data_IF_855120679680
#
_entry.id   IF_855120679680
#
_cell.length_a   1.000
_cell.length_b   1.000
_cell.length_c   1.000
_cell.angle_alpha   90.00
_cell.angle_beta   90.00
_cell.angle_gamma   90.00
#
_symmetry.space_group_name_H-M   'P 1'
#
loop_
_entity.id
_entity.type
_entity.pdbx_description
1 polymer ?
#
# COMPACT_ATOMS: atom_id res chain seq x y z
N UNK A 1 -4.91 -48.76 -19.28
CA UNK A 1 -4.87 -47.80 -20.12
C UNK A 1 -5.64 -46.96 -19.19
N UNK A 2 -7.26 -47.00 -18.89
CA UNK A 2 -8.43 -46.10 -18.32
C UNK A 2 -7.33 -45.35 -17.27
N UNK A 3 -6.66 -45.94 -16.24
CA UNK A 3 -6.00 -45.53 -15.30
C UNK A 3 -5.16 -44.20 -15.17
N UNK A 4 -4.23 -44.46 -16.56
CA UNK A 4 -3.90 -43.09 -17.00
C UNK A 4 -4.05 -42.35 -17.37
N UNK A 5 -5.10 -42.18 -18.14
CA UNK A 5 -6.17 -41.22 -18.51
C UNK A 5 -6.90 -40.28 -17.46
N UNK A 6 -7.04 -41.18 -16.34
CA UNK A 6 -7.36 -40.48 -15.00
C UNK A 6 -6.51 -39.35 -14.59
N UNK A 7 -4.93 -39.86 -14.03
CA UNK A 7 -3.79 -39.82 -13.85
C UNK A 7 -3.76 -38.44 -14.60
N UNK A 8 -3.51 -38.31 -15.94
CA UNK A 8 -3.55 -37.57 -16.65
C UNK A 8 -4.13 -36.17 -16.23
N UNK A 9 -5.91 -36.31 -16.39
CA UNK A 9 -6.93 -36.09 -16.13
C UNK A 9 -6.79 -34.52 -15.23
N UNK A 10 -6.22 -35.76 -13.83
CA UNK A 10 -5.96 -34.68 -12.57
C UNK A 10 -5.06 -33.72 -12.16
N UNK A 11 -3.57 -34.12 -13.47
CA UNK A 11 -2.70 -33.21 -13.31
C UNK A 11 -2.96 -31.84 -13.62
N UNK A 12 -3.95 -31.87 -15.05
CA UNK A 12 -4.00 -30.89 -16.15
C UNK A 12 -5.04 -29.74 -15.04
N UNK A 13 -5.87 -30.58 -14.00
CA UNK A 13 -6.66 -29.91 -13.55
C UNK A 13 -6.12 -29.05 -12.23
N UNK A 14 -5.15 -29.82 -11.40
CA UNK A 14 -4.49 -29.24 -10.54
C UNK A 14 -3.63 -28.35 -11.35
N UNK A 15 -2.87 -28.36 -12.41
CA UNK A 15 -2.72 -27.21 -13.24
C UNK A 15 -3.30 -26.08 -13.26
N UNK A 16 -4.57 -25.86 -13.57
CA UNK A 16 -5.31 -24.96 -13.67
C UNK A 16 -6.21 -24.30 -12.52
N UNK A 17 -5.51 -24.84 -11.67
CA UNK A 17 -5.97 -23.90 -9.92
C UNK A 17 -5.01 -23.10 -9.87
N UNK A 18 -3.57 -23.58 -9.82
CA UNK A 18 -2.50 -22.68 -9.73
C UNK A 18 -2.24 -21.61 -9.32
N UNK A 19 -3.71 -20.60 -9.86
CA UNK A 19 -4.06 -18.99 -9.97
C UNK A 19 -5.18 -18.91 -9.90
N UNK A 20 -5.93 -18.30 -8.39
CA UNK A 20 -6.91 -17.81 -8.35
C UNK A 20 -7.08 -16.95 -9.62
N UNK A 21 -8.10 -16.42 -9.79
CA UNK A 21 -8.93 -15.51 -11.12
C UNK A 21 -8.80 -13.98 -10.28
N UNK A 22 -8.76 -14.25 -9.37
CA UNK A 22 -9.05 -12.86 -8.54
C UNK A 22 -6.76 -11.98 -8.30
N UNK A 23 -6.07 -13.18 -8.39
CA UNK A 23 -4.91 -12.05 -8.97
C UNK A 23 -4.07 -11.79 -9.77
N UNK A 24 -5.28 -11.27 -10.39
CA UNK A 24 -5.02 -10.73 -12.40
C UNK A 24 -4.48 -11.17 -13.43
N UNK A 25 -4.81 -10.77 -14.52
CA UNK A 25 -3.83 -11.82 -15.42
C UNK A 25 -2.61 -10.98 -15.77
N UNK A 26 -2.22 -9.46 -15.21
CA UNK A 26 -1.31 -8.42 -15.62
C UNK A 26 -0.28 -9.12 -14.72
N UNK A 27 1.03 -9.06 -15.50
CA UNK A 27 2.49 -8.69 -14.56
C UNK A 27 2.14 -7.91 -13.43
N UNK A 28 2.96 -8.43 -12.35
CA UNK A 28 2.71 -7.60 -11.09
C UNK A 28 3.58 -5.64 -11.89
N UNK A 29 2.83 -5.16 -11.38
CA UNK A 29 2.85 -3.93 -12.17
C UNK A 29 2.22 -3.05 -10.86
N UNK A 30 2.07 -1.38 -11.51
CA UNK A 30 1.62 -0.32 -10.72
C UNK A 30 0.02 -0.85 -11.18
N UNK A 31 -1.27 -0.46 -10.60
CA UNK A 31 -2.73 0.11 -11.07
C UNK A 31 -2.44 0.84 -12.40
N UNK A 32 -3.39 0.36 -13.57
CA UNK A 32 -3.53 1.44 -14.65
C UNK A 32 -4.09 2.68 -13.88
N UNK A 33 -3.41 3.80 -14.02
CA UNK A 33 -4.33 4.92 -13.76
C UNK A 33 -4.93 5.29 -14.58
N UNK A 34 -6.81 4.94 -14.58
CA UNK A 34 -7.59 5.86 -15.50
C UNK A 34 -7.13 7.22 -16.14
N UNK A 35 -7.16 7.20 -17.28
CA UNK A 35 -6.89 8.63 -18.32
C UNK A 35 -8.10 9.07 -17.81
N UNK A 36 -8.18 10.13 -17.38
CA UNK A 36 -9.47 11.28 -17.14
C UNK A 36 -9.64 11.51 -18.89
N UNK A 37 -10.44 11.47 -19.84
CA UNK A 37 -10.27 12.13 -20.87
C UNK A 37 -10.57 13.77 -20.64
N UNK A 38 -9.47 14.38 -21.23
CA UNK A 38 -8.93 15.85 -20.97
C UNK A 38 -10.24 16.68 -22.14
N UNK A 39 -11.16 17.58 -21.20
CA UNK A 39 -11.79 18.42 -21.54
C UNK A 39 -11.26 19.77 -21.26
N UNK A 40 -10.45 20.12 -22.29
CA UNK A 40 -9.78 21.66 -21.95
C UNK A 40 -10.92 22.33 -21.40
N UNK A 41 -10.74 23.17 -20.40
CA UNK A 41 -10.91 24.54 -19.83
C UNK A 41 -10.04 25.13 -18.77
N UNK A 42 -9.12 26.27 -18.84
CA UNK A 42 -8.21 27.04 -18.01
C UNK A 42 -8.70 27.26 -16.33
N UNK A 43 -7.76 27.18 -15.70
CA UNK A 43 -7.92 27.76 -13.98
C UNK A 43 -8.37 27.50 -13.11
N UNK A 44 -8.08 27.32 -12.05
CA UNK A 44 -7.96 27.06 -10.73
C UNK A 44 -8.99 26.66 -9.28
N UNK A 45 -8.68 25.70 -9.11
CA UNK A 45 -8.03 25.39 -7.61
C UNK A 45 -7.98 23.53 -7.55
N UNK A 46 -6.88 22.76 -7.49
CA UNK A 46 -7.30 21.30 -7.68
C UNK A 46 -7.31 21.13 -5.94
N UNK A 47 -8.59 20.44 -5.84
CA UNK A 47 -9.47 19.35 -5.84
C UNK A 47 -9.53 17.86 -5.92
N UNK A 48 -8.35 17.59 -5.97
CA UNK A 48 -8.05 16.29 -6.10
C UNK A 48 -6.55 15.83 -5.31
N UNK A 49 -7.06 15.92 -4.44
CA UNK A 49 -5.71 15.19 -3.17
C UNK A 49 -5.35 14.08 -3.75
N UNK A 50 -4.26 13.74 -4.27
CA UNK A 50 -3.35 12.82 -4.68
C UNK A 50 -3.12 11.27 -3.51
N UNK A 51 -3.54 10.25 -4.27
CA UNK A 51 -3.22 9.19 -4.05
C UNK A 51 -2.22 8.92 -4.47
N UNK A 52 -0.77 8.48 -2.77
CA UNK A 52 0.25 7.56 -3.38
C UNK A 52 1.31 8.39 -3.80
N UNK A 53 1.90 9.52 -3.54
CA UNK A 53 2.99 9.97 -3.86
C UNK A 53 4.03 9.74 -2.32
N UNK A 54 4.75 8.36 -2.84
CA UNK A 54 5.67 8.45 -2.41
C UNK A 54 7.21 8.74 -3.32
N UNK A 55 7.41 9.96 -3.35
CA UNK A 55 8.28 10.30 -3.92
C UNK A 55 8.62 11.44 -3.26
N UNK A 56 9.48 11.05 -2.41
CA UNK A 56 10.73 12.42 -1.41
C UNK A 56 10.66 13.54 -2.42
N UNK A 57 10.12 14.47 -1.91
CA UNK A 57 10.78 16.08 -1.52
C UNK A 57 9.43 16.80 -1.36
N UNK A 58 9.54 17.93 -0.84
CA UNK A 58 8.27 18.82 -0.42
C UNK A 58 7.40 18.27 0.70
N UNK A 59 7.78 19.31 1.87
CA UNK A 59 6.34 19.14 2.83
C UNK A 59 4.97 19.83 2.49
N UNK A 60 4.69 19.02 1.52
CA UNK A 60 2.68 19.54 1.52
C UNK A 60 2.42 19.38 2.64
N UNK A 61 2.17 20.23 3.38
CA UNK A 61 0.93 20.24 4.63
C UNK A 61 -0.21 20.99 3.59
N UNK A 62 -0.85 18.86 3.29
CA UNK A 62 -2.47 19.03 3.13
C UNK A 62 -3.13 19.17 4.39
N UNK A 63 -3.59 20.62 4.25
CA UNK A 63 -4.97 20.70 5.33
C UNK A 63 -5.97 19.59 5.34
N UNK A 64 -5.66 18.48 4.52
CA UNK A 64 -7.05 17.98 3.65
C UNK A 64 -7.57 16.49 5.11
N UNK A 65 -8.29 17.01 5.82
CA UNK A 65 -8.85 15.64 6.92
C UNK A 65 -8.17 14.45 6.14
N UNK A 66 -7.43 13.59 7.09
CA UNK A 66 -7.10 12.15 6.69
C UNK A 66 -8.37 11.38 6.87
N UNK A 67 -8.95 10.62 5.30
CA UNK A 67 -9.91 10.05 5.66
C UNK A 67 -9.63 8.79 5.06
N UNK A 68 -10.22 7.53 5.45
CA UNK A 68 -9.74 6.15 4.40
C UNK A 68 -10.02 6.62 3.10
N UNK A 69 -9.47 6.11 2.72
CA UNK A 69 -9.72 5.41 1.27
C UNK A 69 -10.99 5.05 0.36
N UNK A 70 -11.35 3.97 1.17
CA UNK A 70 -12.35 3.31 1.25
C UNK A 70 -13.56 4.56 1.30
N UNK A 71 -13.77 5.67 1.77
CA UNK A 71 -14.89 6.48 2.54
C UNK A 71 -14.99 7.34 0.97
N UNK A 72 -14.39 7.52 0.21
CA UNK A 72 -14.43 8.64 -1.03
C UNK A 72 -14.66 9.94 -0.81
N UNK A 73 -14.01 10.27 0.54
CA UNK A 73 -14.13 11.54 0.74
C UNK A 73 -15.46 11.79 1.68
N UNK A 74 -16.30 10.87 1.84
CA UNK A 74 -17.61 10.65 2.41
C UNK A 74 -17.47 10.66 4.28
N UNK A 75 -17.14 12.04 4.68
CA UNK A 75 -17.15 12.16 6.33
C UNK A 75 -18.30 11.24 7.11
N UNK A 76 -19.37 11.44 6.52
CA UNK A 76 -20.74 10.98 7.31
C UNK A 76 -20.69 9.53 7.63
N UNK A 77 -20.55 9.03 6.28
CA UNK A 77 -20.35 7.47 6.25
C UNK A 77 -18.93 7.29 7.32
N UNK A 78 -18.24 7.58 7.72
CA UNK A 78 -17.04 7.47 8.64
C UNK A 78 -17.77 7.55 9.88
N UNK A 79 -18.15 8.97 10.13
CA UNK A 79 -18.69 9.04 11.36
C UNK A 79 -19.87 7.87 11.70
N UNK A 80 -20.78 7.67 11.27
CA UNK A 80 -21.85 6.73 11.13
C UNK A 80 -21.30 5.41 11.60
N UNK A 81 -20.12 5.28 10.76
CA UNK A 81 -18.92 3.98 10.94
C UNK A 81 -18.52 3.93 12.47
N UNK A 82 -18.61 4.93 13.19
CA UNK A 82 -17.55 4.72 14.01
C UNK A 82 -18.88 5.02 15.62
N UNK A 83 -20.44 5.19 15.29
CA UNK A 83 -20.95 5.25 15.95
C UNK A 83 -21.36 3.84 16.21
N UNK A 84 -21.16 2.97 15.38
CA UNK A 84 -21.31 1.00 15.37
C UNK A 84 -20.49 0.69 16.35
N UNK A 85 -21.21 -0.52 17.42
CA UNK A 85 -19.87 -1.65 18.19
C UNK A 85 -19.02 -1.91 17.54
N UNK A 86 -17.79 -2.16 17.92
CA UNK A 86 -16.26 -2.84 17.39
C UNK A 86 -16.57 -3.82 16.18
N UNK A 87 -17.64 -5.15 16.62
CA UNK A 87 -17.95 -6.26 16.05
C UNK A 87 -18.63 -5.67 14.54
N UNK A 88 -19.05 -4.44 15.05
CA UNK A 88 -20.11 -4.37 13.56
C UNK A 88 -19.21 -3.59 12.29
N UNK A 89 -17.98 -2.55 12.90
CA UNK A 89 -17.08 -2.10 12.00
C UNK A 89 -16.84 -2.65 11.12
N UNK A 90 -16.71 -2.22 10.07
CA UNK A 90 -15.92 -3.17 8.62
C UNK A 90 -14.68 -2.63 8.88
N UNK A 91 -14.21 -3.83 8.44
CA UNK A 91 -12.49 -4.31 8.99
C UNK A 91 -11.35 -3.27 8.23
N UNK A 92 -11.77 -2.90 7.13
CA UNK A 92 -11.25 -1.86 6.53
C UNK A 92 -11.30 -0.34 7.27
N UNK A 93 -11.96 0.33 7.82
CA UNK A 93 -11.67 1.05 9.05
C UNK A 93 -11.34 0.65 9.93
N UNK A 94 -11.23 -0.09 10.74
CA UNK A 94 -10.41 -1.00 11.69
C UNK A 94 -8.50 -0.41 11.43
N UNK A 95 -8.61 -1.39 9.98
CA UNK A 95 -7.00 -0.90 9.79
C UNK A 95 -6.96 -0.03 9.84
N UNK A 96 -7.53 1.12 9.01
CA UNK A 96 -7.69 2.44 8.80
C UNK A 96 -6.82 3.04 9.78
N UNK A 97 -7.92 2.90 11.30
CA UNK A 97 -7.55 3.57 12.33
C UNK A 97 -6.02 3.18 13.28
N UNK A 98 -5.78 1.48 12.89
CA UNK A 98 -4.71 1.23 13.53
C UNK A 98 -3.41 1.50 12.41
N UNK A 99 -3.78 1.89 11.25
CA UNK A 99 -2.59 2.52 10.54
C UNK A 99 -2.33 4.08 10.78
N UNK A 100 -3.31 5.03 11.32
CA UNK A 100 -3.29 5.76 11.61
C UNK A 100 -2.48 6.36 13.17
N UNK A 101 -2.62 5.37 13.60
CA UNK A 101 -2.02 5.24 15.28
C UNK A 101 -0.44 4.97 15.10
N UNK A 102 -0.19 3.74 13.86
CA UNK A 102 1.08 3.43 13.49
C UNK A 102 2.02 4.80 12.79
N UNK A 103 0.99 5.57 12.07
CA UNK A 103 1.77 7.12 11.36
C UNK A 103 2.17 8.17 12.50
N UNK A 104 1.16 8.20 13.50
CA UNK A 104 1.49 8.93 14.89
C UNK A 104 2.80 7.97 15.18
N UNK A 105 2.67 7.46 15.65
CA UNK A 105 3.78 6.50 16.41
C UNK A 105 4.23 5.32 15.67
N UNK A 106 5.12 5.33 15.01
CA UNK A 106 6.05 4.45 14.19
C UNK A 106 6.80 3.28 15.09
N UNK A 107 6.05 1.98 15.01
CA UNK A 107 7.05 1.27 15.75
C UNK A 107 8.66 0.68 15.24
N UNK A 108 9.10 1.07 16.38
CA UNK A 108 10.67 0.74 16.16
C UNK A 108 10.79 -0.15 16.72
N UNK A 109 11.77 -1.75 15.71
CA UNK A 109 11.88 -2.76 15.95
C UNK A 109 14.03 -2.89 16.58
N UNK A 110 13.97 -3.55 17.64
CA UNK A 110 15.77 -3.45 17.81
C UNK A 110 15.63 -4.59 16.36
N UNK A 111 16.93 -3.91 15.39
CA UNK A 111 17.46 -4.40 14.94
C UNK A 111 18.27 -5.51 15.74
N UNK A 112 18.10 -7.32 15.13
CA UNK A 112 18.77 -8.24 15.49
C UNK A 112 20.46 -8.22 15.40
N UNK A 113 21.24 -8.38 15.82
CA UNK A 113 22.60 -8.17 15.54
C UNK A 113 22.70 -9.26 14.16
N UNK A 114 23.33 -9.20 13.63
CA UNK A 114 23.78 -9.99 12.22
C UNK A 114 25.12 -10.00 12.15
N UNK A 115 25.55 -10.94 11.38
CA UNK A 115 27.15 -11.20 10.88
C UNK A 115 27.77 -10.59 10.26
N UNK A 116 27.06 -10.03 9.15
CA UNK A 116 27.19 -8.96 7.87
C UNK A 116 27.41 -7.78 8.33
N UNK A 117 27.05 -6.96 9.48
CA UNK A 117 27.61 -6.18 10.32
C UNK A 117 29.30 -5.40 10.47
N UNK A 118 29.48 -6.56 10.16
CA UNK A 118 31.03 -6.34 10.29
C UNK A 118 32.30 -6.54 8.98
N UNK A 119 31.68 -6.01 7.77
CA UNK A 119 32.28 -6.10 6.58
C UNK A 119 32.76 -4.55 5.84
N UNK A 120 32.65 -3.66 6.49
CA UNK A 120 32.92 -2.40 6.00
C UNK A 120 34.37 -1.78 6.20
N UNK A 121 35.34 -2.29 5.10
CA UNK A 121 36.76 -1.80 5.34
C UNK A 121 36.47 -0.30 5.70
N UNK A 122 37.25 0.05 6.43
CA UNK A 122 37.67 1.50 7.04
C UNK A 122 38.59 2.40 6.38
N UNK A 123 38.58 1.80 4.56
CA UNK A 123 39.48 2.56 4.10
C UNK A 123 38.50 3.86 2.90
N UNK A 124 37.52 4.02 3.19
CA UNK A 124 36.44 5.19 2.78
C UNK A 124 36.26 6.39 3.75
N UNK A 125 36.50 7.51 3.83
CA UNK A 125 36.02 8.38 4.68
C UNK A 125 34.73 8.70 4.29
N UNK A 126 34.05 8.90 4.89
CA UNK A 126 32.11 9.32 4.48
C UNK A 126 32.54 10.82 4.35
N UNK A 127 32.35 11.39 2.97
CA UNK A 127 32.25 12.48 2.96
C UNK A 127 31.13 13.66 4.39
N UNK A 128 31.68 14.11 4.71
CA UNK A 128 30.79 15.13 5.68
C UNK A 128 30.87 15.45 7.40
N UNK A 129 31.94 14.36 8.18
CA UNK A 129 32.19 14.83 9.32
C UNK A 129 33.33 15.38 9.61
N UNK A 130 33.54 16.78 9.67
CA UNK A 130 34.36 17.83 9.39
C UNK A 130 34.20 18.32 11.41
N UNK A 131 34.84 18.04 12.43
CA UNK A 131 34.92 18.76 13.31
C UNK A 131 35.38 20.31 13.03
N UNK A 132 35.17 20.69 14.14
CA UNK A 132 35.35 22.21 14.14
C UNK A 132 36.52 22.50 15.60
#
# INVERSE_FOLDING_TARGET
MISLYLIFALLVATSVCQRPSYAGSRPIGYPALEEIPEEPTSARVDSKMALGTTTMSTPIRTTTVRLPIEALGDRRLVETLLKLPLDKQPFWLLNWKKLEDNRTKPKTYPLKANSYLHHIPTSHPRPGLYPY
#
